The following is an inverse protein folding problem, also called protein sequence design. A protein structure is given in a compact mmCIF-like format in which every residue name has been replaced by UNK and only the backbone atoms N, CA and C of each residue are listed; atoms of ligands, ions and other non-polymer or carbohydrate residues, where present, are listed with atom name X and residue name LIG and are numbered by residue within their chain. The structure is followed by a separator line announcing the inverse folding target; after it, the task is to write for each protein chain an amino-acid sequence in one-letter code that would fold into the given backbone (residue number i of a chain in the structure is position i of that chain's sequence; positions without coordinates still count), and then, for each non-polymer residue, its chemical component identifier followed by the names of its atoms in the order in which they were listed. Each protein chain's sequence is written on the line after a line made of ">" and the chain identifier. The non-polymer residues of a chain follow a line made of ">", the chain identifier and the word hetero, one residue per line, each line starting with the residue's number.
data_IF_115387885410
#
_entry.id   IF_115387885410
#
_cell.length_a   1.000
_cell.length_b   1.000
_cell.length_c   1.000
_cell.angle_alpha   90.00
_cell.angle_beta   90.00
_cell.angle_gamma   90.00
#
_symmetry.space_group_name_H-M   'P 1'
#
loop_
_entity.id
_entity.type
_entity.pdbx_description
1 polymer ?
#
# COMPACT_ATOMS: atom_id res chain seq x y z
N UNK A 1 19.19 -3.86 2.20
CA UNK A 1 17.79 -3.08 1.35
C UNK A 1 18.43 -1.66 0.13
N UNK A 2 18.04 -1.34 -0.15
CA UNK A 2 17.88 -0.07 -0.73
C UNK A 2 16.63 0.46 -1.21
N UNK A 3 16.76 2.00 -1.34
CA UNK A 3 15.60 2.37 -1.91
C UNK A 3 14.90 2.54 -3.19
N UNK A 4 13.98 2.24 -3.52
CA UNK A 4 13.15 1.85 -5.02
C UNK A 4 13.44 3.18 -5.56
N UNK A 5 13.13 3.36 -6.89
CA UNK A 5 13.03 4.40 -7.49
C UNK A 5 11.92 4.43 -8.08
N UNK A 6 10.58 5.45 -7.82
CA UNK A 6 9.64 6.05 -8.42
C UNK A 6 9.37 5.47 -9.97
N UNK A 7 8.26 4.92 -10.62
CA UNK A 7 8.71 3.96 -11.74
C UNK A 7 7.69 5.49 -12.71
N UNK A 8 6.21 5.39 -11.80
CA UNK A 8 5.46 5.88 -12.63
C UNK A 8 4.59 7.08 -11.37
N UNK A 9 3.78 8.27 -11.83
CA UNK A 9 2.97 8.89 -10.76
C UNK A 9 1.84 9.14 -10.77
N UNK A 10 0.62 9.06 -10.64
CA UNK A 10 -1.09 9.27 -10.93
C UNK A 10 -1.47 9.95 -9.25
N UNK A 11 -2.35 11.45 -10.18
CA UNK A 11 -3.24 12.27 -10.03
C UNK A 11 -4.20 12.60 -10.61
N UNK A 12 -5.21 11.80 -10.26
CA UNK A 12 -6.42 12.36 -10.86
C UNK A 12 -7.06 13.42 -10.55
N UNK A 13 -7.09 14.19 -9.75
CA UNK A 13 -7.85 15.66 -9.99
C UNK A 13 -6.67 16.72 -9.51
N UNK A 14 -7.46 17.80 -9.71
CA UNK A 14 -6.53 18.63 -9.25
C UNK A 14 -5.46 19.27 -8.14
N UNK A 15 -6.68 18.42 -6.97
CA UNK A 15 -6.30 18.91 -5.51
C UNK A 15 -5.10 17.47 -5.44
N UNK A 16 -5.50 16.15 -6.18
CA UNK A 16 -4.20 14.92 -6.15
C UNK A 16 -2.88 15.69 -6.17
N UNK A 17 -2.17 14.30 -5.42
CA UNK A 17 -0.50 15.13 -5.89
C UNK A 17 0.64 14.15 -5.43
N UNK A 18 1.34 14.13 -5.83
CA UNK A 18 2.55 12.87 -5.86
C UNK A 18 4.12 13.97 -5.69
N UNK A 19 4.60 14.19 -4.74
CA UNK A 19 5.53 15.16 -4.05
C UNK A 19 6.72 14.29 -3.70
N UNK A 20 7.73 14.82 -3.97
CA UNK A 20 9.12 13.56 -3.36
C UNK A 20 9.46 12.26 -4.36
N UNK A 21 10.09 11.89 -3.51
CA UNK A 21 10.73 10.76 -4.15
C UNK A 21 10.86 9.78 -3.14
N UNK A 22 11.07 8.36 -3.57
CA UNK A 22 11.16 7.22 -2.55
C UNK A 22 11.26 7.17 -1.28
N UNK A 23 12.25 8.22 -0.49
CA UNK A 23 13.26 8.45 0.59
C UNK A 23 12.30 9.53 1.39
N UNK A 24 11.40 9.75 0.86
CA UNK A 24 10.50 11.17 1.51
C UNK A 24 9.47 11.58 0.25
N UNK A 25 8.32 10.77 0.73
CA UNK A 25 7.21 10.74 -0.64
C UNK A 25 5.90 11.26 0.48
N UNK A 26 5.58 12.39 -0.40
CA UNK A 26 4.12 12.61 0.27
C UNK A 26 2.77 12.90 -0.72
N UNK A 27 1.99 11.92 -0.85
CA UNK A 27 0.85 11.70 -1.49
C UNK A 27 -0.65 12.46 -0.93
N UNK A 28 -1.61 13.31 -1.61
CA UNK A 28 -2.66 13.81 -1.17
C UNK A 28 -3.39 13.42 -2.27
N UNK A 29 -4.73 13.26 -1.61
CA UNK A 29 -6.35 12.95 -2.50
C UNK A 29 -5.90 11.60 -2.87
N UNK A 30 -6.25 11.43 -3.96
CA UNK A 30 -6.53 9.61 -4.58
C UNK A 30 -5.08 10.28 -5.57
N UNK A 31 -4.14 9.75 -5.11
CA UNK A 31 -3.23 9.53 -5.81
C UNK A 31 -2.36 8.14 -5.56
N UNK A 32 -1.60 8.13 -6.54
CA UNK A 32 -0.16 6.68 -6.21
C UNK A 32 0.50 7.14 -7.09
N UNK A 33 1.46 6.08 -5.99
CA UNK A 33 3.60 6.18 -6.96
C UNK A 33 3.56 4.81 -7.47
N UNK A 34 4.01 4.76 -8.45
CA UNK A 34 4.68 3.06 -8.82
C UNK A 34 5.81 2.86 -8.64
N UNK A 35 6.49 1.80 -8.22
CA UNK A 35 7.25 1.49 -7.81
C UNK A 35 7.73 -0.15 -9.09
N UNK A 36 9.28 -0.30 -9.34
CA UNK A 36 9.36 -1.69 -10.11
C UNK A 36 9.20 -2.55 -9.57
N UNK A 37 9.51 -3.50 -10.75
CA UNK A 37 9.07 -4.91 -10.68
C UNK A 37 9.28 -5.65 -9.65
N UNK A 38 8.66 -6.11 -8.58
CA UNK A 38 9.36 -7.00 -7.37
C UNK A 38 9.26 -8.64 -7.83
N UNK A 39 10.27 -9.50 -7.11
CA UNK A 39 11.00 -10.92 -7.38
C UNK A 39 9.80 -11.72 -6.78
N UNK A 40 10.65 -13.14 -6.40
CA UNK A 40 9.90 -14.05 -6.03
C UNK A 40 9.59 -13.78 -4.40
N UNK A 41 11.00 -13.59 -3.79
CA UNK A 41 10.81 -13.02 -2.21
C UNK A 41 11.43 -11.62 -2.02
N UNK A 42 10.22 -10.93 -1.41
CA UNK A 42 10.63 -9.81 -0.99
C UNK A 42 10.14 -9.23 0.48
N UNK A 43 11.11 -8.08 0.50
CA UNK A 43 10.47 -7.50 1.88
C UNK A 43 10.85 -5.89 1.66
N UNK A 44 9.47 -5.54 1.92
CA UNK A 44 9.48 -3.87 1.51
C UNK A 44 8.97 -3.37 2.91
N UNK A 45 9.46 -2.31 3.47
CA UNK A 45 9.33 -1.79 4.38
C UNK A 45 9.39 -0.36 4.54
N UNK A 46 8.53 0.13 5.39
CA UNK A 46 8.39 1.65 5.14
C UNK A 46 7.64 2.25 6.39
N UNK A 47 7.59 3.99 6.80
CA UNK A 47 6.93 4.36 7.43
C UNK A 47 5.81 5.50 6.70
N UNK A 48 4.35 5.13 7.24
CA UNK A 48 3.39 6.18 6.84
C UNK A 48 3.08 6.90 7.86
N UNK A 49 2.88 8.32 8.15
CA UNK A 49 2.11 9.26 8.83
C UNK A 49 1.19 10.16 7.85
N UNK A 50 -0.19 9.68 8.79
CA UNK A 50 -1.29 10.17 8.34
C UNK A 50 -1.63 11.82 8.70
N UNK A 51 -2.32 12.66 8.25
CA UNK A 51 -2.08 14.19 8.50
C UNK A 51 -3.59 13.71 9.87
N UNK A 52 -4.78 13.12 8.79
CA UNK A 52 -5.60 13.02 9.62
C UNK A 52 -5.75 11.20 10.27
N UNK A 53 -6.98 11.51 11.57
CA UNK A 53 -7.25 10.21 12.06
C UNK A 53 -7.67 9.04 11.02
N UNK A 54 -8.36 9.48 10.10
CA UNK A 54 -9.03 8.62 8.89
C UNK A 54 -8.53 8.70 7.68
N UNK A 55 -7.51 9.65 7.64
CA UNK A 55 -7.12 9.28 6.18
C UNK A 55 -6.39 7.73 5.65
N UNK A 56 -6.86 7.57 4.29
CA UNK A 56 -7.03 6.36 3.82
C UNK A 56 -5.91 6.22 2.66
N UNK A 57 -5.11 5.05 2.93
CA UNK A 57 -4.06 4.93 2.27
C UNK A 57 -4.06 3.29 2.13
N UNK A 58 -3.06 2.60 1.48
CA UNK A 58 -2.83 1.13 1.01
C UNK A 58 -1.80 0.82 0.24
N UNK A 59 -1.51 -0.18 -0.28
CA UNK A 59 -0.21 -0.31 -1.06
C UNK A 59 -0.76 -1.79 -2.12
N UNK A 60 -1.11 -1.52 -3.25
CA UNK A 60 -1.11 -2.46 -4.26
C UNK A 60 -0.03 -3.05 -5.03
N UNK A 61 -0.24 -4.56 -5.07
CA UNK A 61 0.94 -5.58 -4.85
C UNK A 61 1.05 -6.15 -6.22
N UNK A 62 0.13 -6.30 -7.02
CA UNK A 62 -0.21 -6.58 -8.47
C UNK A 62 -0.45 -5.07 -9.26
N UNK A 63 0.55 -4.85 -9.70
CA UNK A 63 0.07 -3.42 -10.50
C UNK A 63 0.75 -3.62 -11.80
N UNK A 64 0.14 -3.02 -13.29
CA UNK A 64 0.38 -3.49 -14.20
C UNK A 64 0.88 -1.55 -14.61
N UNK A 65 1.53 -1.42 -15.69
CA UNK A 65 1.74 -0.28 -16.43
C UNK A 65 0.60 0.40 -16.33
N UNK A 66 -0.17 0.30 -16.48
CA UNK A 66 -1.46 0.78 -17.01
C UNK A 66 -2.55 1.09 -16.05
N UNK A 67 -2.28 1.37 -15.13
CA UNK A 67 -3.22 1.35 -13.98
C UNK A 67 -3.98 0.15 -13.66
N UNK A 68 -3.90 -0.72 -14.32
CA UNK A 68 -4.63 -1.49 -13.80
C UNK A 68 -4.08 -2.72 -12.06
N UNK A 69 -5.34 -2.29 -11.41
CA UNK A 69 -4.58 -2.93 -10.20
C UNK A 69 -5.34 -4.56 -9.69
N UNK A 70 -4.96 -5.52 -9.09
CA UNK A 70 -5.38 -6.72 -9.02
C UNK A 70 -5.43 -7.08 -7.98
N UNK A 71 -4.51 -6.70 -6.66
CA UNK A 71 -4.30 -6.65 -5.16
C UNK A 71 -3.86 -5.79 -4.42
N UNK A 72 -4.91 -5.31 -3.38
CA UNK A 72 -4.21 -3.61 -2.51
C UNK A 72 -4.94 -4.44 -0.80
N UNK A 73 -3.63 -3.90 -0.44
CA UNK A 73 -4.39 -3.81 1.30
C UNK A 73 -4.46 -2.49 1.20
N UNK A 74 -5.30 -2.50 2.23
CA UNK A 74 -6.11 -1.02 2.15
C UNK A 74 -5.87 -0.98 3.79
N UNK A 75 -5.60 0.39 3.99
CA UNK A 75 -5.57 0.70 5.52
C UNK A 75 -7.03 1.76 5.68
N UNK A 76 -8.30 1.51 5.81
CA UNK A 76 -9.38 1.92 5.62
C UNK A 76 -10.17 2.85 7.36
N UNK A 77 -10.75 3.46 7.51
CA UNK A 77 -11.28 4.06 8.96
C UNK A 77 -12.76 3.14 9.24
N UNK A 78 -12.39 2.74 10.16
CA UNK A 78 -13.33 1.97 11.43
C UNK A 78 -13.82 2.68 12.37
N UNK A 79 -13.85 3.38 12.41
CA UNK A 79 -14.28 4.74 13.76
C UNK A 79 -13.11 6.03 14.24
N UNK A 80 -13.17 6.51 15.34
CA UNK A 80 -11.92 7.17 15.35
C UNK A 80 -11.12 6.88 16.01
N UNK A 81 -11.18 5.70 17.08
CA UNK A 81 -9.62 5.18 17.87
C UNK A 81 -9.31 3.87 16.74
N UNK A 82 -10.15 3.75 15.85
CA UNK A 82 -10.00 2.17 15.52
C UNK A 82 -9.41 2.26 13.83
N UNK A 83 -8.80 1.19 12.93
CA UNK A 83 -8.54 1.49 11.84
C UNK A 83 -8.91 0.05 11.14
N UNK A 84 -8.96 -0.35 9.99
CA UNK A 84 -9.21 -1.58 9.78
C UNK A 84 -8.24 -1.97 8.34
N UNK A 85 -7.48 -3.08 7.90
CA UNK A 85 -7.11 -3.50 6.96
C UNK A 85 -7.96 -4.32 6.45
N UNK A 86 -8.67 -3.79 4.69
CA UNK A 86 -9.33 -4.23 4.16
C UNK A 86 -8.00 -5.16 2.79
N UNK A 87 -8.45 -5.84 2.56
CA UNK A 87 -7.71 -7.19 1.35
C UNK A 87 -8.95 -6.82 0.17
N UNK A 88 -8.19 -5.83 -0.85
CA UNK A 88 -9.03 -5.51 -2.00
C UNK A 88 -8.85 -6.19 -3.47
N UNK A 89 -9.33 -7.15 -3.84
CA UNK A 89 -9.14 -7.87 -5.35
C UNK A 89 -9.66 -7.14 -6.37
N UNK A 90 -9.10 -6.57 -7.34
CA UNK A 90 -9.81 -6.40 -8.64
C UNK A 90 -10.20 -7.54 -10.10
N UNK A 91 -11.33 -7.65 -10.09
CA UNK A 91 -11.83 -8.55 -11.74
C UNK A 91 -11.01 -8.16 -12.37
N UNK A 92 -10.94 -8.94 -13.21
CA UNK A 92 -10.65 -8.99 -14.65
C UNK A 92 -11.72 -8.27 -15.59
N UNK A 93 -11.79 -7.08 -16.35
CA UNK A 93 -12.64 -6.69 -17.26
C UNK A 93 -13.95 -5.94 -16.63
N UNK A 94 -13.37 -4.52 -15.48
CA UNK A 94 -14.60 -3.83 -15.52
C UNK A 94 -15.42 -4.42 -14.47
N UNK A 95 -15.12 -5.47 -13.65
CA UNK A 95 -15.66 -5.36 -12.55
C UNK A 95 -14.88 -4.85 -11.43
N UNK A 96 -15.66 -4.04 -10.87
CA UNK A 96 -15.31 -3.49 -9.45
C UNK A 96 -14.29 -4.33 -8.06
N UNK A 97 -13.51 -3.64 -7.20
CA UNK A 97 -13.08 -4.64 -6.67
C UNK A 97 -14.46 -5.28 -5.81
N UNK A 98 -14.16 -6.56 -5.33
CA UNK A 98 -14.77 -7.61 -4.74
C UNK A 98 -13.91 -7.27 -3.26
N UNK A 99 -13.95 -7.16 -2.15
CA UNK A 99 -13.82 -7.43 -1.15
C UNK A 99 -13.87 -8.59 -0.78
N UNK A 100 -12.96 -9.06 -0.86
CA UNK A 100 -12.45 -10.35 0.23
C UNK A 100 -12.72 -10.10 1.96
N UNK A 101 -13.85 -11.27 1.88
CA UNK A 101 -14.53 -10.65 3.12
C UNK A 101 -13.09 -10.72 4.27
N UNK A 102 -12.19 -10.68 4.55
CA UNK A 102 -10.82 -10.45 5.73
C UNK A 102 -11.03 -9.54 5.54
N UNK A 103 -10.66 -8.74 7.02
CA UNK A 103 -10.79 -7.83 7.26
C UNK A 103 -10.21 -7.96 8.87
N UNK A 104 -9.14 -6.80 9.10
CA UNK A 104 -8.47 -6.83 10.41
C UNK A 104 -8.80 -5.62 11.26
N UNK A 105 -9.09 -5.85 12.45
CA UNK A 105 -9.53 -4.22 13.11
C UNK A 105 -8.71 -3.84 14.35
N UNK A 106 -8.01 -2.76 14.67
CA UNK A 106 -6.93 -2.47 15.09
C UNK A 106 -6.99 -0.99 15.79
N UNK A 107 -6.00 -1.11 16.49
CA UNK A 107 -6.23 0.30 17.43
C UNK A 107 -5.39 1.40 16.68
N UNK A 108 -5.82 2.35 16.44
CA UNK A 108 -5.04 3.74 15.43
C UNK A 108 -3.96 4.28 16.13
N UNK A 109 -2.53 3.80 16.05
CA UNK A 109 -2.07 4.50 16.66
C UNK A 109 -1.78 6.47 17.22
N UNK A 110 -1.95 6.55 18.29
CA UNK A 110 -1.67 8.09 18.45
C UNK A 110 -1.30 8.99 18.03
N UNK A 111 -0.17 8.38 17.15
CA UNK A 111 0.73 10.00 16.74
C UNK A 111 0.13 9.62 14.89
N UNK A 112 -0.65 8.82 14.70
CA UNK A 112 -0.64 8.43 13.05
C UNK A 112 -0.18 7.49 12.51
N UNK A 113 0.85 7.35 13.43
CA UNK A 113 2.43 6.95 12.53
C UNK A 113 2.51 4.93 12.83
N UNK A 114 2.58 4.87 11.31
CA UNK A 114 2.72 2.90 10.72
C UNK A 114 3.52 3.02 10.46
N UNK A 115 4.69 1.46 11.00
CA UNK A 115 5.34 1.10 10.73
C UNK A 115 5.21 0.00 9.70
N UNK A 116 5.00 -0.16 8.52
CA UNK A 116 4.87 -1.29 7.91
C UNK A 116 5.80 -1.90 6.89
N UNK A 117 5.77 -3.43 7.45
CA UNK A 117 6.49 -4.27 7.17
C UNK A 117 5.35 -5.34 6.15
N UNK A 118 5.80 -5.39 4.50
CA UNK A 118 5.55 -6.67 3.82
C UNK A 118 6.55 -7.35 3.55
N UNK A 119 6.13 -8.92 3.57
CA UNK A 119 7.35 -9.79 3.31
C UNK A 119 6.37 -10.73 1.89
N UNK A 120 7.17 -11.61 1.35
CA UNK A 120 6.53 -12.09 0.16
C UNK A 120 6.98 -13.07 -0.14
N UNK A 121 6.74 -14.57 -0.34
CA UNK A 121 7.34 -15.92 -0.91
C UNK A 121 6.37 -16.25 -1.91
N UNK A 122 6.73 -16.12 -3.19
CA UNK A 122 6.03 -16.56 -4.37
C UNK A 122 5.10 -16.36 -4.07
N UNK A 123 3.66 -16.94 -3.78
CA UNK A 123 2.21 -15.87 -3.57
C UNK A 123 2.09 -15.88 -1.72
N UNK A 124 2.78 -16.17 -1.16
CA UNK A 124 2.79 -16.02 0.24
C UNK A 124 2.74 -14.36 0.84
N UNK A 125 1.83 -13.74 1.27
CA UNK A 125 2.20 -12.18 1.33
C UNK A 125 1.86 -12.22 2.93
N UNK A 126 2.51 -11.37 3.87
CA UNK A 126 2.00 -11.01 5.25
C UNK A 126 2.56 -9.70 5.56
N UNK A 127 1.65 -9.34 5.88
CA UNK A 127 2.06 -7.75 6.61
C UNK A 127 1.48 -7.35 7.69
N UNK A 128 2.98 -6.67 8.15
CA UNK A 128 3.13 -5.66 9.65
C UNK A 128 2.35 -4.48 9.79
N UNK A 129 1.99 -4.11 10.83
CA UNK A 129 2.01 -2.75 11.00
C UNK A 129 2.11 -2.72 12.82
N UNK A 130 2.94 -2.00 12.91
CA UNK A 130 3.87 -1.53 14.15
C UNK A 130 3.83 -2.56 14.83
N UNK A 131 4.36 -3.88 14.21
CA UNK A 131 5.31 -5.02 14.56
C UNK A 131 3.80 -6.24 14.78
N UNK A 132 2.99 -5.82 14.81
CA UNK A 132 1.82 -7.10 14.44
C UNK A 132 1.10 -7.33 13.32
N UNK A 133 1.25 -8.47 13.05
CA UNK A 133 1.12 -9.43 11.65
C UNK A 133 -0.50 -9.13 11.48
N UNK A 134 -1.04 -7.81 10.56
CA UNK A 134 -2.70 -7.75 10.31
C UNK A 134 -3.19 -8.68 9.25
N UNK A 135 -2.44 -9.16 8.60
CA UNK A 135 -2.71 -9.94 6.95
C UNK A 135 -1.77 -10.89 6.71
N UNK A 136 -2.04 -12.37 6.92
CA UNK A 136 -1.35 -13.07 5.47
C UNK A 136 -2.36 -14.07 5.01
N UNK A 137 -1.89 -14.31 3.91
CA UNK A 137 -2.80 -15.04 2.61
C UNK A 137 -2.15 -15.03 1.44
N UNK A 138 -2.88 -15.87 0.37
CA UNK A 138 -2.18 -15.75 -0.98
C UNK A 138 -2.77 -14.94 -2.16
N UNK A 139 -1.59 -13.89 -2.49
CA UNK A 139 -1.59 -12.95 -3.87
C UNK A 139 -0.97 -13.77 -4.66
N UNK A 140 -1.64 -13.75 -5.86
CA UNK A 140 -0.65 -14.73 -7.53
C UNK A 140 -0.24 -13.66 -8.00
N UNK A 141 0.47 -13.50 -8.75
CA UNK A 141 1.49 -12.84 -9.69
C UNK A 141 2.18 -11.27 -8.96
N UNK A 142 2.55 -11.66 -7.94
CA UNK A 142 3.26 -10.38 -6.98
C UNK A 142 4.63 -10.49 -7.94
N UNK A 143 5.19 -11.73 -8.02
CA UNK A 143 6.55 -11.93 -8.99
C UNK A 143 6.38 -10.92 -10.66
N UNK A 144 7.64 -10.10 -10.61
CA UNK A 144 7.54 -9.67 -11.91
C UNK A 144 6.48 -8.59 -12.16
N UNK A 145 5.67 -8.37 -11.22
CA UNK A 145 4.55 -7.06 -11.54
C UNK A 145 5.35 -5.69 -10.63
N UNK A 146 5.15 -5.14 -11.04
CA UNK A 146 5.02 -3.68 -10.23
C UNK A 146 4.06 -3.89 -9.21
N UNK A 147 4.39 -3.05 -7.99
CA UNK A 147 3.97 -2.22 -7.28
C UNK A 147 3.77 -0.76 -6.80
N UNK A 148 2.50 -0.12 -6.04
CA UNK A 148 2.06 0.67 -5.52
C UNK A 148 1.88 1.12 -4.40
N UNK A 149 2.33 2.65 -3.71
CA UNK A 149 1.90 3.43 -2.41
C UNK A 149 0.66 3.80 -2.83
N UNK A 150 -0.47 3.69 -2.23
CA UNK A 150 -1.30 4.63 -3.01
C UNK A 150 -1.34 5.57 -1.48
N UNK A 151 -2.76 6.71 -1.74
CA UNK A 151 -3.18 7.54 -0.86
C UNK A 151 -4.53 7.66 -1.39
N UNK A 152 -5.87 7.01 -0.26
CA UNK A 152 -7.22 7.28 -1.25
C UNK A 152 -8.08 8.58 -0.61
N UNK A 153 -7.55 9.21 0.47
CA UNK A 153 -8.17 10.41 1.16
C UNK A 153 -7.52 10.89 2.28
N UNK A 154 -7.46 12.48 2.19
CA UNK A 154 -6.28 12.95 3.16
C UNK A 154 -4.54 12.93 2.68
N UNK A 155 -3.80 13.06 3.57
CA UNK A 155 -2.42 12.98 2.92
C UNK A 155 -1.46 12.07 4.13
N UNK A 156 -1.12 11.63 3.08
CA UNK A 156 -0.05 10.40 3.77
C UNK A 156 1.59 11.06 3.39
N UNK A 157 2.38 10.90 4.48
CA UNK A 157 3.75 10.84 4.14
C UNK A 157 4.49 9.67 4.00
N UNK A 158 5.56 9.05 3.21
CA UNK A 158 6.04 7.76 3.35
C UNK A 158 7.80 8.05 3.79
N UNK A 159 8.09 7.52 4.64
CA UNK A 159 9.73 7.71 4.42
C UNK A 159 10.60 6.32 4.64
N UNK A 160 11.53 6.15 4.98
CA UNK A 160 12.39 5.08 4.87
C UNK A 160 12.00 3.80 4.35
N UNK A 161 11.42 3.92 3.00
CA UNK A 161 11.37 2.86 1.74
C UNK A 161 12.21 2.36 1.39
N UNK A 162 12.35 1.25 1.52
CA UNK A 162 13.09 0.18 1.48
C UNK A 162 12.67 -1.42 0.56
N UNK A 163 13.13 -1.51 -0.01
CA UNK A 163 13.08 -3.47 -0.58
C UNK A 163 14.01 -4.14 -0.85
N UNK A 164 14.11 -4.85 -0.52
CA UNK A 164 14.83 -6.53 -0.66
C UNK A 164 13.72 -7.50 -1.65
N UNK A 165 14.70 -7.83 -2.36
CA UNK A 165 14.30 -8.60 -3.55
C UNK A 165 14.67 -9.43 -4.10
N UNK A 166 14.40 -10.73 -4.47
CA UNK A 166 15.13 -12.12 -4.63
C UNK A 166 14.40 -12.96 -6.00
#
# INVERSE_FOLDING_TARGET
>A
AAAPTIAAKSENNANDKVEGDASNLKLTGNAWALFPRLGYQNRIEFTVKTAGKRDKFGVSLVRGTDADVFYSLVVNDEGEETRKINFEQQGTAGIGFLANGDSYVFQRPADNTYHIVITTDNSICTMYINDVCCYTNRIYGIQRNCWSINSYSGSVEVTGLTVASK
#
